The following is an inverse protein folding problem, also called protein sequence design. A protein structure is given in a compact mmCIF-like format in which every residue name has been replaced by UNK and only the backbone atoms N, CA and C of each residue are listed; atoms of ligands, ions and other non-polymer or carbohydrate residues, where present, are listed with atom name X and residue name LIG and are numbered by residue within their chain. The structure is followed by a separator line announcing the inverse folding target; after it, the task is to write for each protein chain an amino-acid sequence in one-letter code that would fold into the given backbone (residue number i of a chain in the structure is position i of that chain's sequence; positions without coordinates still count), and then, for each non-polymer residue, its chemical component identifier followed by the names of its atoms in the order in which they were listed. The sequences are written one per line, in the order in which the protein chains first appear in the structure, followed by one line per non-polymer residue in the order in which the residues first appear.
data_IF_666338633086
#
_entry.id   IF_666338633086
#
_cell.length_a   1.000
_cell.length_b   1.000
_cell.length_c   1.000
_cell.angle_alpha   90.00
_cell.angle_beta   90.00
_cell.angle_gamma   90.00
#
_symmetry.space_group_name_H-M   'P 1'
#
loop_
_entity.id
_entity.type
_entity.pdbx_description
1 polymer ?
#
# COMPACT_ATOMS: atom_id res chain seq x y z
N UNK A 1 -45.52 -16.82 50.33
CA UNK A 1 -44.88 -15.27 50.08
C UNK A 1 -43.41 -15.30 49.48
N UNK A 2 -42.77 -16.28 49.93
CA UNK A 2 -41.09 -16.14 49.52
C UNK A 2 -41.19 -16.70 47.85
N UNK A 3 -41.47 -17.04 47.35
CA UNK A 3 -41.59 -17.50 45.66
C UNK A 3 -41.37 -16.34 45.16
N UNK A 4 -42.08 -15.37 45.13
CA UNK A 4 -42.56 -14.13 44.19
C UNK A 4 -41.34 -13.46 44.51
N UNK A 5 -40.62 -12.87 45.59
CA UNK A 5 -39.47 -12.27 45.76
C UNK A 5 -37.89 -12.96 44.99
N UNK A 6 -38.00 -14.07 44.91
CA UNK A 6 -36.80 -14.94 43.82
C UNK A 6 -37.34 -14.50 42.40
N UNK A 7 -38.49 -14.55 42.31
CA UNK A 7 -38.78 -14.30 40.82
C UNK A 7 -38.05 -13.27 40.57
N UNK A 8 -38.68 -11.82 40.99
CA UNK A 8 -38.42 -10.54 40.96
C UNK A 8 -37.19 -10.44 40.62
N UNK A 9 -36.11 -11.06 41.52
CA UNK A 9 -34.81 -10.73 41.97
C UNK A 9 -34.29 -11.67 40.76
N UNK A 10 -34.67 -12.68 39.95
CA UNK A 10 -34.08 -13.60 38.62
C UNK A 10 -34.79 -12.86 37.58
N UNK A 11 -35.77 -11.83 37.14
CA UNK A 11 -35.69 -11.59 36.05
C UNK A 11 -35.18 -9.74 36.37
N UNK A 12 -34.68 -9.09 37.46
CA UNK A 12 -34.10 -8.18 37.19
C UNK A 12 -32.60 -8.61 37.17
N UNK A 13 -32.08 -9.33 37.62
CA UNK A 13 -30.45 -10.20 36.77
C UNK A 13 -30.53 -10.15 35.26
N UNK A 14 -31.32 -11.02 34.78
CA UNK A 14 -31.58 -11.31 33.22
C UNK A 14 -31.66 -9.87 32.46
N UNK A 15 -32.21 -8.41 33.05
CA UNK A 15 -32.18 -7.43 32.06
C UNK A 15 -30.77 -6.52 32.24
N UNK A 16 -29.88 -7.19 33.50
CA UNK A 16 -28.84 -6.30 33.34
C UNK A 16 -27.90 -6.90 32.50
N UNK A 17 -27.95 -8.29 31.44
CA UNK A 17 -27.06 -9.23 31.12
C UNK A 17 -27.33 -8.74 29.52
N UNK A 18 -28.37 -7.99 29.20
CA UNK A 18 -28.91 -7.50 27.81
C UNK A 18 -28.24 -5.86 27.36
N UNK A 19 -26.94 -5.55 27.83
CA UNK A 19 -26.34 -4.53 27.81
C UNK A 19 -25.81 -5.18 26.27
N UNK A 20 -26.36 -5.21 25.26
CA UNK A 20 -25.76 -5.04 23.48
C UNK A 20 -25.17 -3.71 23.47
N UNK A 21 -23.87 -3.33 23.87
CA UNK A 21 -23.40 -2.17 23.49
C UNK A 21 -23.59 -2.73 22.38
N UNK A 22 -24.20 -1.72 21.63
CA UNK A 22 -23.73 -1.36 20.33
C UNK A 22 -22.25 -1.33 19.92
N UNK A 23 -21.54 -1.78 19.79
CA UNK A 23 -20.04 -1.40 19.12
C UNK A 23 -20.67 -0.69 17.59
N UNK A 24 -20.42 0.40 17.98
CA UNK A 24 -20.56 1.33 16.69
C UNK A 24 -18.63 0.49 16.27
N UNK A 25 -18.98 0.50 14.76
CA UNK A 25 -18.35 0.23 13.69
C UNK A 25 -17.81 0.85 13.57
N UNK A 26 -16.38 1.57 14.40
CA UNK A 26 -15.52 2.90 13.43
C UNK A 26 -15.08 2.24 12.54
N UNK A 27 -15.78 2.59 11.54
CA UNK A 27 -15.55 2.28 10.13
C UNK A 27 -14.02 3.13 9.94
N UNK A 28 -12.78 2.32 9.58
CA UNK A 28 -11.88 3.04 9.53
C UNK A 28 -11.84 3.47 8.25
N UNK A 29 -12.37 4.86 7.50
CA UNK A 29 -12.77 5.57 6.82
C UNK A 29 -11.52 6.16 6.12
N UNK A 30 -10.41 6.07 6.61
CA UNK A 30 -9.61 7.03 5.89
C UNK A 30 -8.99 6.66 5.11
N UNK A 31 -9.07 7.31 3.72
CA UNK A 31 -8.58 6.67 2.21
C UNK A 31 -6.88 6.48 2.51
N UNK A 32 -6.47 6.04 1.86
CA UNK A 32 -4.90 5.23 1.80
C UNK A 32 -4.66 4.90 0.44
N UNK A 33 -3.23 5.39 -0.16
CA UNK A 33 -2.55 4.53 -0.55
C UNK A 33 -1.21 4.24 -0.48
N UNK A 34 -0.95 2.90 -0.86
CA UNK A 34 0.30 2.27 -0.49
C UNK A 34 1.05 1.28 -2.08
N UNK A 35 2.19 1.12 -1.87
CA UNK A 35 3.01 0.52 -2.64
C UNK A 35 3.29 -0.95 -1.78
N UNK A 36 3.86 -2.07 -2.64
CA UNK A 36 3.99 -3.32 -2.05
C UNK A 36 4.11 -4.17 -3.36
N UNK A 37 4.57 -5.53 -3.21
CA UNK A 37 4.95 -6.74 -3.79
C UNK A 37 3.59 -7.27 -3.18
N UNK A 38 3.10 -8.12 -4.45
CA UNK A 38 1.74 -9.18 -3.96
C UNK A 38 1.82 -9.98 -2.88
N UNK A 39 3.11 -10.32 -2.53
CA UNK A 39 3.15 -10.79 -1.00
C UNK A 39 2.90 -9.99 -0.08
N UNK A 40 2.91 -8.80 -0.17
CA UNK A 40 2.74 -7.49 0.97
C UNK A 40 3.76 -6.77 1.26
N UNK A 41 5.37 -7.08 0.78
CA UNK A 41 6.45 -6.66 0.93
C UNK A 41 6.66 -5.46 0.51
N UNK A 42 7.68 -4.70 1.03
CA UNK A 42 7.80 -3.30 0.69
C UNK A 42 9.29 -2.97 0.13
N UNK A 43 10.38 -4.50 -0.08
CA UNK A 43 11.13 -4.17 -0.79
C UNK A 43 11.42 -5.45 -1.41
N UNK A 44 12.77 -5.84 -2.28
CA UNK A 44 13.27 -6.82 -3.05
C UNK A 44 14.29 -6.82 -3.74
N UNK A 45 14.79 -7.65 -3.62
CA UNK A 45 16.33 -8.16 -3.88
C UNK A 45 16.12 -8.68 -5.56
N UNK A 46 17.14 -7.92 -6.61
CA UNK A 46 17.66 -8.32 -8.27
C UNK A 46 18.45 -8.41 -8.42
N UNK A 47 18.99 -10.14 -8.91
CA UNK A 47 20.24 -10.48 -9.31
C UNK A 47 20.52 -9.59 -10.40
N UNK A 48 21.97 -8.93 -10.43
CA UNK A 48 22.37 -8.24 -11.38
C UNK A 48 22.89 -9.05 -12.51
N UNK A 49 22.97 -10.60 -12.43
CA UNK A 49 23.59 -11.32 -13.33
C UNK A 49 22.14 -11.87 -14.51
N UNK A 50 21.19 -10.88 -14.38
CA UNK A 50 19.80 -11.23 -14.89
C UNK A 50 19.50 -10.43 -15.83
N UNK A 51 19.14 -10.73 -17.12
CA UNK A 51 18.59 -10.07 -18.20
C UNK A 51 17.53 -9.88 -18.59
N UNK A 52 16.85 -9.03 -19.32
CA UNK A 52 15.31 -8.86 -19.11
C UNK A 52 14.36 -9.22 -17.98
N UNK A 53 14.61 -9.22 -17.15
CA UNK A 53 13.81 -9.42 -16.03
C UNK A 53 12.94 -8.81 -15.78
N UNK A 54 11.42 -8.68 -15.63
CA UNK A 54 10.44 -8.32 -15.34
C UNK A 54 9.90 -8.16 -14.41
N UNK A 55 9.79 -7.02 -13.13
CA UNK A 55 9.07 -7.43 -11.67
C UNK A 55 7.99 -6.39 -11.62
N UNK A 56 7.30 -7.00 -11.03
CA UNK A 56 6.13 -6.21 -10.72
C UNK A 56 5.82 -5.86 -9.15
N UNK A 57 5.39 -5.04 -8.84
CA UNK A 57 4.59 -4.54 -7.90
C UNK A 57 3.60 -3.63 -8.06
N UNK A 58 2.64 -3.50 -6.84
CA UNK A 58 1.17 -2.88 -7.22
C UNK A 58 1.26 -1.62 -6.44
N UNK A 59 0.58 -0.80 -6.94
CA UNK A 59 -0.10 0.40 -6.23
C UNK A 59 -1.20 0.53 -5.83
N UNK A 60 -2.12 0.43 -4.76
CA UNK A 60 -3.47 -0.61 -3.90
C UNK A 60 -4.06 1.17 -3.11
N UNK A 61 -4.96 1.53 -4.01
CA UNK A 61 -5.90 2.46 -3.27
C UNK A 61 -7.02 1.74 -2.34
N UNK A 62 -6.93 2.10 -1.17
CA UNK A 62 -7.97 1.95 -0.09
C UNK A 62 -9.05 3.10 -0.06
N UNK A 63 -10.21 2.76 -0.35
CA UNK A 63 -11.16 4.24 -0.64
C UNK A 63 -12.47 3.69 -0.63
N UNK A 64 -13.13 3.87 0.22
CA UNK A 64 -15.01 3.58 0.47
C UNK A 64 -15.12 4.45 -0.79
N UNK A 65 -16.72 3.80 -1.58
CA UNK A 65 -17.24 4.04 -2.84
C UNK A 65 -17.49 5.81 -2.80
N UNK A 66 -17.75 6.27 -1.80
CA UNK A 66 -18.32 7.17 -1.67
C UNK A 66 -16.88 8.45 -2.02
N UNK A 67 -15.45 7.99 -1.83
CA UNK A 67 -14.77 8.90 -1.96
C UNK A 67 -14.17 8.58 -3.27
N UNK A 68 -14.43 7.21 -3.91
CA UNK A 68 -14.32 6.80 -5.26
C UNK A 68 -14.82 7.17 -5.86
N UNK A 69 -15.97 8.46 -6.66
CA UNK A 69 -16.56 8.33 -7.27
C UNK A 69 -16.18 9.48 -8.78
N UNK A 70 -15.14 9.47 -8.50
CA UNK A 70 -13.98 10.25 -9.62
C UNK A 70 -13.18 9.70 -9.56
N UNK A 71 -12.06 9.45 -10.55
CA UNK A 71 -10.83 8.93 -11.16
C UNK A 71 -9.79 9.76 -10.03
N UNK A 72 -9.12 8.68 -9.45
CA UNK A 72 -8.16 9.05 -8.14
C UNK A 72 -6.71 8.95 -8.95
N UNK A 73 -5.96 9.57 -9.52
CA UNK A 73 -4.77 10.26 -9.71
C UNK A 73 -3.66 9.48 -8.22
N UNK A 74 -2.73 9.16 -8.56
CA UNK A 74 -1.30 8.99 -7.99
C UNK A 74 -0.24 8.97 -8.57
N UNK A 75 0.67 9.79 -7.89
CA UNK A 75 2.27 10.47 -8.47
C UNK A 75 3.17 9.66 -7.74
N UNK A 76 3.74 9.19 -8.43
CA UNK A 76 5.36 8.68 -7.64
C UNK A 76 6.29 9.33 -8.49
N UNK A 77 7.50 9.18 -7.35
CA UNK A 77 9.13 9.36 -8.30
C UNK A 77 9.91 8.17 -7.55
N UNK A 78 10.54 8.27 -8.63
CA UNK A 78 11.60 7.41 -8.85
C UNK A 78 13.05 7.75 -8.12
N UNK A 79 13.83 7.28 -7.00
CA UNK A 79 15.18 7.84 -6.80
C UNK A 79 15.94 6.08 -6.71
N UNK A 80 16.76 6.96 -7.53
CA UNK A 80 17.88 5.87 -8.25
C UNK A 80 19.36 6.34 -7.05
N UNK A 81 19.51 5.13 -6.89
CA UNK A 81 21.25 4.94 -6.53
C UNK A 81 22.01 5.52 -7.50
N UNK A 82 23.65 5.75 -6.72
CA UNK A 82 24.82 6.28 -7.76
C UNK A 82 25.16 5.01 -8.73
N UNK A 83 24.78 3.35 -7.78
CA UNK A 83 25.26 2.36 -8.97
C UNK A 83 24.17 2.12 -9.51
N UNK A 84 23.79 2.85 -10.08
CA UNK A 84 22.38 2.34 -11.33
C UNK A 84 22.36 3.37 -11.97
N UNK A 85 21.66 3.23 -13.44
CA UNK A 85 21.17 4.05 -14.54
C UNK A 85 20.30 3.88 -15.27
N UNK A 86 19.38 4.49 -15.05
CA UNK A 86 17.72 4.02 -16.05
C UNK A 86 18.54 4.26 -17.49
N UNK A 87 17.68 2.72 -18.29
CA UNK A 87 17.90 2.82 -19.32
C UNK A 87 19.54 2.32 -19.68
N UNK A 88 20.24 2.06 -18.60
CA UNK A 88 21.16 0.43 -18.57
C UNK A 88 21.06 -0.63 -17.94
N UNK A 89 20.86 -0.01 -16.35
CA UNK A 89 20.65 -1.44 -15.55
C UNK A 89 19.04 -1.80 -15.26
N UNK A 90 18.15 -0.95 -15.73
CA UNK A 90 16.51 -1.16 -15.72
C UNK A 90 16.43 0.03 -16.30
N UNK A 91 14.73 -0.16 -16.61
CA UNK A 91 14.02 0.90 -17.49
C UNK A 91 12.43 0.30 -16.90
N UNK A 92 11.46 1.75 -16.35
CA UNK A 92 10.36 1.65 -15.90
C UNK A 92 9.63 1.38 -17.14
N UNK A 93 8.82 0.33 -17.69
CA UNK A 93 7.59 0.45 -18.26
C UNK A 93 6.62 1.62 -18.53
N UNK A 94 6.78 2.16 -19.27
CA UNK A 94 6.09 3.92 -19.90
C UNK A 94 4.76 3.35 -19.73
N UNK A 95 3.70 2.65 -19.92
CA UNK A 95 2.46 2.22 -19.56
C UNK A 95 1.89 2.21 -17.96
N UNK A 96 3.35 2.23 -17.76
CA UNK A 96 3.04 2.08 -16.05
C UNK A 96 4.03 3.68 -15.33
N UNK A 97 3.92 4.43 -15.97
CA UNK A 97 4.76 5.86 -15.73
C UNK A 97 4.09 6.12 -14.99
N UNK A 98 4.43 7.34 -14.09
CA UNK A 98 3.81 8.49 -13.29
C UNK A 98 3.52 9.77 -14.12
N UNK A 99 2.11 9.67 -13.73
CA UNK A 99 1.12 9.31 -13.03
C UNK A 99 -0.10 8.13 -13.26
N UNK A 100 -0.25 8.08 -12.29
CA UNK A 100 -1.07 6.32 -12.22
C UNK A 100 -2.47 6.89 -12.37
N UNK A 101 -3.79 6.61 -12.79
CA UNK A 101 -5.05 7.17 -13.37
C UNK A 101 -5.50 5.93 -12.84
N UNK A 102 -6.54 6.03 -11.51
CA UNK A 102 -7.54 4.85 -11.33
C UNK A 102 -8.77 5.40 -11.56
N UNK A 103 -9.67 4.64 -12.04
CA UNK A 103 -10.76 4.69 -12.79
C UNK A 103 -12.03 3.97 -11.57
N UNK A 104 -12.88 4.56 -10.98
CA UNK A 104 -13.62 4.29 -10.09
C UNK A 104 -14.10 2.64 -10.71
N UNK A 105 -13.88 2.09 -9.15
CA UNK A 105 -14.21 0.61 -9.23
C UNK A 105 -12.45 -0.53 -9.21
N UNK A 106 -11.89 0.57 -9.27
CA UNK A 106 -9.99 0.11 -9.60
C UNK A 106 -9.18 0.19 -8.77
N UNK A 107 -8.72 -0.76 -8.02
CA UNK A 107 -8.07 -0.30 -6.61
C UNK A 107 -6.37 -0.40 -6.59
N UNK A 108 -6.57 -1.39 -7.34
CA UNK A 108 -4.97 -1.92 -7.99
C UNK A 108 -3.98 -1.56 -9.08
N UNK A 109 -2.83 -0.86 -9.55
CA UNK A 109 -2.08 -1.01 -10.82
C UNK A 109 -1.43 -1.40 -10.45
N UNK A 110 -0.70 -2.16 -11.39
CA UNK A 110 0.84 -2.10 -11.71
C UNK A 110 2.00 -1.29 -11.85
N UNK A 111 3.12 -1.25 -11.22
CA UNK A 111 4.63 -0.55 -12.14
C UNK A 111 5.11 -2.04 -11.99
N UNK A 112 5.83 -1.91 -13.54
CA UNK A 112 6.13 -2.35 -13.97
C UNK A 112 7.54 -2.35 -14.48
N UNK A 113 8.44 -2.71 -13.59
CA UNK A 113 10.33 -2.26 -13.57
C UNK A 113 11.02 -3.92 -15.04
N UNK A 114 12.05 -3.20 -15.62
CA UNK A 114 12.44 -4.00 -16.73
C UNK A 114 14.18 -3.77 -16.11
N UNK A 115 14.19 -5.11 -15.56
CA UNK A 115 16.08 -4.56 -15.43
C UNK A 115 17.21 -5.54 -16.58
N UNK A 116 18.33 -5.00 -16.42
CA UNK A 116 19.05 -5.71 -17.69
C UNK A 116 20.33 -6.11 -16.86
N UNK A 117 21.11 -6.80 -17.10
CA UNK A 117 22.54 -7.53 -16.72
C UNK A 117 23.49 -6.05 -16.40
N UNK A 118 24.03 -5.61 -15.26
CA UNK A 118 24.66 -4.80 -15.38
C UNK A 118 26.10 -5.30 -15.16
N UNK A 119 26.51 -4.44 -16.46
CA UNK A 119 28.11 -4.60 -16.63
C UNK A 119 29.26 -3.90 -15.34
N UNK A 120 29.77 -4.25 -15.32
CA UNK A 120 30.92 -3.71 -14.25
C UNK A 120 29.82 -3.24 -12.64
N UNK A 121 29.14 -3.78 -12.56
CA UNK A 121 28.70 -3.85 -11.10
C UNK A 121 29.65 -3.42 -9.86
N UNK A 122 29.43 -2.39 -9.00
CA UNK A 122 30.09 -2.27 -7.97
C UNK A 122 29.19 -2.34 -6.57
N UNK A 123 29.64 -3.13 -5.84
CA UNK A 123 28.85 -3.29 -4.94
C UNK A 123 29.44 -2.11 -3.28
N UNK A 124 30.26 -1.20 -3.54
CA UNK A 124 30.87 -0.25 -3.04
C UNK A 124 29.39 1.40 -2.91
N UNK A 125 28.98 0.97 -3.88
CA UNK A 125 27.85 1.94 -4.50
C UNK A 125 26.45 1.44 -4.08
N UNK A 126 25.60 2.79 -3.94
CA UNK A 126 23.99 2.27 -4.00
C UNK A 126 23.51 2.18 -5.21
N UNK A 127 22.79 0.83 -4.79
CA UNK A 127 22.43 -0.28 -5.95
C UNK A 127 21.06 -0.29 -5.85
N UNK A 128 20.70 0.53 -5.47
CA UNK A 128 18.90 0.97 -5.05
C UNK A 128 18.53 1.56 -6.00
N UNK A 129 17.05 1.52 -6.37
CA UNK A 129 15.97 1.98 -7.14
C UNK A 129 14.56 1.76 -6.22
N UNK A 130 14.62 2.96 -5.37
CA UNK A 130 13.67 3.45 -4.59
C UNK A 130 11.83 4.56 -5.24
N UNK A 131 10.92 3.59 -5.61
CA UNK A 131 9.79 4.18 -5.84
C UNK A 131 8.68 5.07 -4.54
N UNK A 132 8.32 5.96 -4.53
CA UNK A 132 7.77 6.94 -3.51
C UNK A 132 7.17 7.05 -4.11
N UNK A 133 5.53 7.08 -3.43
CA UNK A 133 4.55 7.70 -3.68
C UNK A 133 4.37 9.34 -2.99
N UNK A 134 4.72 10.34 -3.83
CA UNK A 134 4.54 11.48 -3.48
C UNK A 134 3.45 12.59 -4.21
N UNK A 135 2.30 11.84 -4.24
CA UNK A 135 1.15 12.64 -4.42
C UNK A 135 -0.09 12.30 -4.87
N UNK A 136 -1.30 12.62 -4.78
CA UNK A 136 -2.89 12.49 -5.18
C UNK A 136 -3.32 13.61 -5.58
N UNK A 137 -4.28 13.13 -6.21
CA UNK A 137 -5.62 14.49 -6.16
C UNK A 137 -6.71 14.09 -5.58
N UNK A 138 -6.53 12.98 -4.37
CA UNK A 138 -7.77 13.19 -3.50
C UNK A 138 -7.39 14.26 -2.38
N UNK A 139 -7.73 14.67 -1.55
CA UNK A 139 -7.22 15.67 -0.79
C UNK A 139 -6.90 15.71 0.66
N UNK A 140 -7.78 14.34 1.21
CA UNK A 140 -7.39 13.23 2.72
C UNK A 140 -6.92 12.27 2.72
N UNK A 141 -6.19 11.83 1.45
CA UNK A 141 -5.77 10.66 1.09
C UNK A 141 -4.44 10.15 1.68
N UNK A 142 -4.23 9.37 2.41
CA UNK A 142 -2.81 9.20 3.27
C UNK A 142 -1.94 8.36 2.28
N UNK A 143 -0.62 8.97 2.22
CA UNK A 143 0.34 8.37 1.55
C UNK A 143 1.39 7.43 2.38
N UNK A 144 0.85 5.73 1.88
CA UNK A 144 1.49 4.87 2.96
C UNK A 144 0.55 4.26 3.40
N UNK A 145 0.42 3.53 4.67
CA UNK A 145 -0.56 2.91 5.34
C UNK A 145 -0.86 4.00 6.51
N UNK A 146 -2.02 4.23 7.08
CA UNK A 146 -2.10 5.14 8.11
C UNK A 146 -1.46 4.76 9.29
N UNK A 147 -0.52 5.85 9.90
CA UNK A 147 0.03 5.63 10.65
C UNK A 147 1.26 6.72 10.90
N UNK A 148 1.86 6.79 12.44
CA UNK A 148 3.20 7.43 12.33
C UNK A 148 4.56 7.36 11.37
N UNK A 149 4.22 5.94 11.19
CA UNK A 149 5.88 5.72 9.73
C UNK A 149 5.65 5.86 8.37
N UNK A 150 4.24 6.11 8.46
CA UNK A 150 4.11 6.14 6.67
C UNK A 150 4.16 4.69 6.23
N UNK A 151 4.03 3.77 6.96
CA UNK A 151 5.14 2.14 6.11
C UNK A 151 4.09 2.24 4.58
N UNK A 152 5.04 1.36 3.98
CA UNK A 152 4.82 0.90 2.76
C UNK A 152 4.12 2.28 0.95
N UNK A 153 4.29 4.08 1.60
CA UNK A 153 4.69 4.71 1.41
C UNK A 153 6.08 4.74 0.40
N UNK A 154 7.00 3.98 0.75
CA UNK A 154 7.72 3.50 -0.34
C UNK A 154 8.23 2.27 -0.82
N UNK A 155 8.90 1.76 -2.08
CA UNK A 155 8.99 0.32 -2.23
C UNK A 155 10.82 0.53 -2.92
N UNK A 156 11.56 -0.44 -2.38
CA UNK A 156 13.30 -0.12 -2.52
C UNK A 156 13.64 -1.81 -3.06
N UNK A 157 13.81 -1.62 -4.37
CA UNK A 157 14.32 -2.45 -4.72
C UNK A 157 15.78 -2.47 -4.60
N UNK A 158 16.67 -3.39 -4.10
CA UNK A 158 18.28 -3.22 -4.05
C UNK A 158 19.22 -4.54 -5.21
N UNK A 159 19.71 -4.42 -6.51
CA UNK A 159 20.33 -4.86 -7.19
C UNK A 159 21.80 -5.24 -6.78
N UNK A 160 22.17 -6.98 -6.46
CA UNK A 160 23.26 -7.79 -6.04
C UNK A 160 23.75 -8.87 -6.51
#
# INVERSE_FOLDING_TARGET
MTNTRYILALLAAISLLCGCRKHEDILFDTPYVRIEEANGLSSMTVDKSLDNMLTEIRVVVSASKDYFTAPIVVEYDTVVGDGLKEGVDFKIQASHASPLTFDPGTYIKPIRVIWYKTEGFDPSKDNTLTLRITGTNLKDMVLGLPGPDAKKKEFIFTKQ
#
